data_IF_616975449096
#
_entry.id   IF_616975449096
#
_cell.length_a   1.000
_cell.length_b   1.000
_cell.length_c   1.000
_cell.angle_alpha   90.00
_cell.angle_beta   90.00
_cell.angle_gamma   90.00
#
_symmetry.space_group_name_H-M   'P 1'
#
loop_
_entity.id
_entity.type
_entity.pdbx_description
1 polymer ?
#
# COMPACT_ATOMS: atom_id res chain seq x y z
N UNK A 1 1.64 13.67 -26.11
CA UNK A 1 -0.12 14.40 -26.48
C UNK A 1 -0.24 14.44 -24.69
N UNK A 2 -0.98 15.64 -24.62
CA UNK A 2 -1.69 15.56 -23.39
C UNK A 2 -2.65 14.72 -22.95
N UNK A 3 -2.74 13.47 -22.65
CA UNK A 3 -3.96 12.53 -21.74
C UNK A 3 -4.52 13.55 -21.82
N UNK A 4 -6.03 13.22 -21.35
CA UNK A 4 -7.73 13.84 -21.27
C UNK A 4 -7.56 13.18 -19.91
N UNK A 5 -7.60 13.51 -18.57
CA UNK A 5 -7.69 13.28 -17.44
C UNK A 5 -8.95 12.58 -17.82
N UNK A 6 -8.73 11.18 -17.08
CA UNK A 6 -10.41 10.36 -17.74
C UNK A 6 -11.03 10.11 -16.04
N UNK A 7 -11.85 11.33 -15.28
CA UNK A 7 -12.30 10.77 -14.24
C UNK A 7 -13.33 10.03 -14.01
N UNK A 8 -13.16 8.20 -13.58
CA UNK A 8 -14.11 6.88 -13.56
C UNK A 8 -14.74 7.37 -12.14
N UNK A 9 -15.77 7.01 -12.28
CA UNK A 9 -16.77 6.87 -10.93
C UNK A 9 -17.65 5.50 -11.09
N UNK A 10 -17.80 4.67 -10.11
CA UNK A 10 -19.19 3.58 -10.65
C UNK A 10 -20.69 4.49 -10.62
N UNK A 11 -21.27 3.88 -11.79
CA UNK A 11 -22.62 3.97 -11.74
C UNK A 11 -23.70 4.10 -10.09
N UNK A 12 -24.14 5.13 -9.85
CA UNK A 12 -24.98 5.17 -8.85
C UNK A 12 -26.59 5.07 -9.23
N UNK A 13 -27.19 4.38 -8.13
CA UNK A 13 -28.91 4.01 -8.18
C UNK A 13 -29.20 3.32 -9.02
N UNK A 14 -30.69 2.83 -9.02
CA UNK A 14 -31.19 1.88 -9.56
C UNK A 14 -30.80 1.66 -11.05
N UNK A 15 -30.28 2.55 -12.07
CA UNK A 15 -30.70 2.53 -13.29
C UNK A 15 -29.27 1.32 -13.97
N UNK A 16 -29.53 0.00 -14.53
CA UNK A 16 -28.71 -0.33 -14.57
C UNK A 16 -28.16 0.32 -16.21
N UNK A 17 -26.61 -0.34 -16.25
CA UNK A 17 -26.03 -0.61 -17.74
C UNK A 17 -25.81 -1.52 -18.27
N UNK A 18 -25.51 -2.56 -17.20
CA UNK A 18 -25.86 -4.25 -18.43
C UNK A 18 -27.03 -4.73 -18.66
N UNK A 19 -26.69 -5.69 -18.65
CA UNK A 19 -28.09 -6.78 -18.79
C UNK A 19 -28.16 -7.40 -17.65
N UNK A 20 -28.12 -7.35 -16.30
CA UNK A 20 -28.35 -7.64 -15.40
C UNK A 20 -27.07 -7.27 -14.02
N UNK A 21 -27.82 -7.46 -12.55
CA UNK A 21 -27.32 -6.89 -11.66
C UNK A 21 -25.98 -7.41 -11.19
N UNK A 22 -25.28 -8.77 -11.82
CA UNK A 22 -24.49 -9.37 -11.23
C UNK A 22 -23.01 -8.71 -12.57
N UNK A 23 -23.38 -8.57 -13.24
CA UNK A 23 -22.23 -7.64 -14.42
C UNK A 23 -22.31 -6.63 -13.77
N UNK A 24 -23.52 -5.64 -13.66
CA UNK A 24 -23.78 -4.24 -13.56
C UNK A 24 -22.95 -3.89 -11.69
N UNK A 25 -22.74 -5.34 -10.84
CA UNK A 25 -21.86 -5.34 -10.00
C UNK A 25 -20.39 -5.32 -10.14
N UNK A 26 -20.21 -6.70 -11.05
CA UNK A 26 -18.27 -6.14 -11.41
C UNK A 26 -17.96 -5.10 -12.08
N UNK A 27 -19.23 -4.03 -13.39
CA UNK A 27 -18.70 -2.76 -13.56
C UNK A 27 -18.86 -2.18 -12.96
N UNK A 28 -19.78 -1.85 -11.43
CA UNK A 28 -19.69 -0.99 -10.89
C UNK A 28 -18.35 -0.84 -9.70
N UNK A 29 -18.12 -2.11 -9.31
CA UNK A 29 -16.84 -2.25 -8.41
C UNK A 29 -15.38 -1.82 -9.23
N UNK A 30 -15.20 -2.65 -10.85
CA UNK A 30 -14.17 -1.93 -11.60
C UNK A 30 -14.52 -0.85 -11.72
N UNK A 31 -15.12 0.16 -11.69
CA UNK A 31 -14.62 1.90 -11.74
C UNK A 31 -14.80 2.36 -10.19
N UNK A 32 -15.62 1.38 -9.18
CA UNK A 32 -15.09 2.14 -7.81
C UNK A 32 -13.13 1.52 -7.84
N UNK A 33 -12.64 1.10 -8.04
CA UNK A 33 -11.14 1.00 -8.10
C UNK A 33 -10.47 2.21 -8.71
N UNK A 34 -11.26 3.02 -9.69
CA UNK A 34 -10.89 3.78 -10.57
C UNK A 34 -11.34 5.17 -9.56
N UNK A 35 -12.24 5.51 -8.64
CA UNK A 35 -12.89 6.72 -8.39
C UNK A 35 -11.29 7.31 -7.78
N UNK A 36 -11.54 9.01 -7.75
CA UNK A 36 -10.71 9.14 -7.74
C UNK A 36 -10.25 9.46 -5.98
N UNK A 37 -11.59 9.63 -5.49
CA UNK A 37 -11.77 9.41 -3.70
C UNK A 37 -11.00 7.89 -3.00
N UNK A 38 -11.13 7.05 -4.29
CA UNK A 38 -10.53 5.56 -3.67
C UNK A 38 -9.47 5.14 -4.07
N UNK A 39 -8.75 5.49 -5.29
CA UNK A 39 -7.67 5.34 -6.14
C UNK A 39 -6.36 5.81 -5.46
N UNK A 40 -5.41 5.44 -5.58
CA UNK A 40 -4.05 6.07 -4.60
C UNK A 40 -2.98 7.07 -6.63
N UNK A 41 -4.23 6.43 -7.48
CA UNK A 41 -3.36 7.55 -8.70
C UNK A 41 -4.13 6.98 -9.94
N UNK A 42 -4.98 7.09 -10.29
CA UNK A 42 -6.25 5.94 -10.85
C UNK A 42 -6.27 6.32 -12.75
N UNK A 43 -5.23 8.03 -13.08
CA UNK A 43 -4.94 8.33 -14.38
C UNK A 43 -4.19 7.08 -15.09
N UNK A 44 -3.16 6.21 -14.05
CA UNK A 44 -2.38 5.57 -14.50
C UNK A 44 -3.03 3.98 -14.55
N UNK A 45 -4.44 3.81 -14.31
CA UNK A 45 -5.13 2.64 -13.91
C UNK A 45 -4.86 2.01 -12.11
N UNK A 46 -3.84 3.01 -11.18
CA UNK A 46 -3.02 2.26 -10.16
C UNK A 46 -4.18 2.76 -8.89
N UNK A 47 -4.23 1.72 -8.35
CA UNK A 47 -5.18 1.69 -7.22
C UNK A 47 -4.52 1.73 -5.62
N UNK A 48 -3.68 1.42 -5.65
CA UNK A 48 -2.69 1.18 -4.17
C UNK A 48 -1.29 0.14 -4.77
N UNK A 49 -0.35 0.11 -3.76
CA UNK A 49 0.53 -0.91 -3.25
C UNK A 49 1.73 -0.86 -4.33
N UNK A 50 2.41 0.23 -4.64
CA UNK A 50 2.95 0.20 -6.14
C UNK A 50 2.15 0.65 -7.09
N UNK A 51 2.58 -0.40 -8.22
CA UNK A 51 2.76 -0.32 -9.41
C UNK A 51 0.94 -1.16 -9.63
N UNK A 52 0.04 -1.35 -8.98
CA UNK A 52 -1.08 -2.82 -8.18
C UNK A 52 -2.69 -1.79 -9.30
N UNK A 53 -2.43 -2.41 -10.24
CA UNK A 53 -4.05 -1.68 -11.08
C UNK A 53 -4.89 -2.52 -11.35
N UNK A 54 -6.36 -2.05 -11.88
CA UNK A 54 -7.62 -2.59 -12.02
C UNK A 54 -7.91 -2.84 -13.52
N UNK A 55 -6.67 -2.75 -14.41
CA UNK A 55 -6.98 -3.01 -16.00
C UNK A 55 -5.44 -2.84 -16.61
N UNK A 56 -4.82 -3.66 -17.33
CA UNK A 56 -3.40 -3.78 -17.69
C UNK A 56 -2.89 -2.27 -18.81
N UNK A 57 -4.14 -1.64 -19.75
CA UNK A 57 -4.25 -0.19 -20.48
C UNK A 57 -5.37 0.13 -20.10
N UNK A 58 -5.53 1.03 -20.74
CA UNK A 58 -7.09 1.61 -20.93
C UNK A 58 -7.72 1.14 -21.96
N UNK A 59 -7.36 0.58 -23.30
CA UNK A 59 -7.74 -0.03 -24.16
C UNK A 59 -8.24 -1.11 -23.65
N UNK A 60 -7.37 -2.45 -22.69
CA UNK A 60 -8.11 -3.65 -22.07
C UNK A 60 -9.35 -2.83 -20.92
N UNK A 61 -9.40 -1.43 -20.11
CA UNK A 61 -10.31 -1.25 -19.43
C UNK A 61 -11.73 -1.20 -20.26
N UNK A 62 -11.46 -0.14 -21.61
CA UNK A 62 -12.95 -0.08 -22.59
C UNK A 62 -12.87 -1.41 -22.80
N UNK A 63 -12.29 -2.14 -23.23
CA UNK A 63 -12.95 -3.45 -23.44
C UNK A 63 -13.42 -4.46 -22.62
N UNK A 64 -12.78 -4.16 -20.85
CA UNK A 64 -14.01 -5.13 -19.75
C UNK A 64 -15.15 -4.39 -19.78
N UNK A 65 -14.93 -3.17 -19.54
CA UNK A 65 -16.80 -2.15 -19.41
C UNK A 65 -17.17 -2.41 -20.70
N UNK A 66 -17.00 -2.38 -21.96
CA UNK A 66 -17.85 -3.75 -22.98
C UNK A 66 -18.35 -4.84 -23.06
N UNK A 67 -17.31 -5.34 -22.99
CA UNK A 67 -17.62 -6.62 -22.46
C UNK A 67 -19.05 -6.80 -21.40
N UNK A 68 -18.55 -6.61 -20.16
CA UNK A 68 -19.51 -6.16 -18.83
C UNK A 68 -20.75 -5.70 -18.71
N UNK A 69 -21.29 -4.60 -20.27
CA UNK A 69 -22.11 -4.88 -20.87
C UNK A 69 -23.23 -5.72 -21.76
N UNK A 70 -22.31 -6.37 -22.12
CA UNK A 70 -22.62 -6.88 -23.30
C UNK A 70 -22.65 -8.65 -22.94
N UNK A 71 -22.34 -9.47 -21.88
CA UNK A 71 -22.14 -10.57 -21.75
C UNK A 71 -24.00 -10.99 -21.10
N UNK A 72 -24.43 -12.13 -21.32
CA UNK A 72 -25.49 -12.43 -21.07
C UNK A 72 -25.57 -13.38 -18.94
N UNK A 73 -26.55 -13.18 -19.27
CA UNK A 73 -26.69 -14.06 -17.72
C UNK A 73 -25.86 -15.52 -16.83
N UNK A 74 -26.15 -16.70 -18.39
CA UNK A 74 -25.65 -17.51 -18.28
C UNK A 74 -24.24 -17.08 -19.43
N UNK A 75 -23.43 -16.39 -19.36
CA UNK A 75 -21.89 -16.46 -19.87
C UNK A 75 -20.46 -15.73 -18.72
N UNK A 76 -19.69 -16.17 -19.17
CA UNK A 76 -18.72 -15.68 -18.37
C UNK A 76 -17.44 -15.09 -18.80
N UNK A 77 -16.99 -13.65 -18.29
CA UNK A 77 -15.80 -13.14 -19.22
C UNK A 77 -14.73 -13.61 -18.35
N UNK A 78 -13.70 -14.21 -19.05
CA UNK A 78 -12.01 -14.37 -18.72
C UNK A 78 -11.27 -12.95 -18.60
N UNK A 79 -10.76 -13.06 -17.45
CA UNK A 79 -9.82 -11.52 -17.42
C UNK A 79 -8.37 -12.22 -16.77
N UNK A 80 -7.29 -12.23 -18.05
CA UNK A 80 -6.11 -12.54 -17.77
C UNK A 80 -5.15 -11.38 -17.34
N UNK A 81 -4.57 -11.20 -16.16
CA UNK A 81 -3.93 -9.85 -15.80
C UNK A 81 -4.21 -8.63 -16.67
N UNK A 82 -5.26 -8.27 -15.92
CA UNK A 82 -6.18 -7.14 -16.60
C UNK A 82 -6.58 -6.73 -17.88
N UNK A 83 -6.79 -8.19 -18.38
CA UNK A 83 -6.74 -8.06 -19.62
C UNK A 83 -8.14 -8.73 -20.44
N UNK A 84 -9.05 -8.77 -20.74
CA UNK A 84 -10.00 -9.74 -21.49
C UNK A 84 -9.61 -10.12 -22.67
N UNK A 85 -9.97 -11.63 -22.31
CA UNK A 85 -9.35 -12.58 -23.75
C UNK A 85 -10.08 -13.34 -24.03
N UNK A 86 -11.38 -13.66 -23.19
CA UNK A 86 -12.75 -14.38 -23.90
C UNK A 86 -13.80 -14.26 -23.39
N UNK A 87 -14.61 -14.63 -23.66
CA UNK A 87 -16.36 -15.10 -23.33
C UNK A 87 -16.21 -16.77 -23.50
N UNK A 88 -17.00 -17.10 -22.41
CA UNK A 88 -17.50 -18.76 -22.96
C UNK A 88 -19.21 -18.57 -22.00
N UNK A 89 -20.17 -19.23 -23.06
CA UNK A 89 -21.27 -19.90 -22.17
C UNK A 89 -20.79 -20.94 -20.89
N UNK A 90 -21.80 -20.13 -19.86
CA UNK A 90 -21.89 -21.71 -18.75
C UNK A 90 -23.14 -21.82 -17.80
N UNK A 91 -23.45 -21.05 -17.21
CA UNK A 91 -24.67 -20.99 -16.49
C UNK A 91 -25.43 -20.43 -15.50
N UNK A 92 -26.59 -19.84 -15.17
CA UNK A 92 -26.95 -18.85 -14.28
C UNK A 92 -26.06 -18.68 -12.85
N UNK A 93 -25.68 -19.58 -12.68
CA UNK A 93 -25.56 -19.67 -11.13
C UNK A 93 -24.12 -19.91 -11.10
N UNK A 94 -23.13 -19.57 -12.05
CA UNK A 94 -21.46 -19.03 -12.40
C UNK A 94 -20.90 -17.79 -12.26
N UNK A 95 -19.71 -17.81 -12.07
CA UNK A 95 -19.15 -16.21 -11.74
C UNK A 95 -19.63 -15.80 -13.25
N UNK A 96 -19.85 -14.17 -13.04
CA UNK A 96 -20.02 -13.81 -14.53
C UNK A 96 -18.49 -13.70 -14.81
N UNK A 97 -17.23 -13.30 -13.83
CA UNK A 97 -16.41 -12.96 -14.07
C UNK A 97 -15.25 -13.96 -13.25
N UNK A 98 -14.12 -14.37 -14.49
CA UNK A 98 -12.99 -15.30 -14.01
C UNK A 98 -11.86 -14.59 -13.83
N UNK A 99 -11.03 -14.05 -12.98
CA UNK A 99 -9.92 -13.51 -13.22
C UNK A 99 -8.35 -14.24 -12.73
N UNK A 100 -7.54 -14.40 -13.60
CA UNK A 100 -6.03 -15.01 -13.43
C UNK A 100 -5.13 -13.31 -13.57
N UNK A 101 -4.88 -12.72 -12.36
CA UNK A 101 -3.70 -11.74 -12.28
C UNK A 101 -2.05 -12.01 -11.56
N UNK A 102 -1.29 -11.62 -12.60
CA UNK A 102 0.29 -11.73 -11.81
C UNK A 102 0.96 -13.23 -12.33
N UNK A 103 0.22 -14.15 -12.30
CA UNK A 103 0.91 -15.32 -12.13
C UNK A 103 1.92 -15.70 -13.01
N UNK A 104 2.69 -16.56 -12.67
CA UNK A 104 4.44 -16.61 -13.37
C UNK A 104 4.70 -18.42 -12.76
N UNK A 105 5.31 -19.16 -13.66
CA UNK A 105 5.65 -20.22 -13.09
C UNK A 105 6.94 -20.19 -12.70
N UNK A 106 6.90 -20.92 -11.10
CA UNK A 106 7.31 -20.52 -10.30
C UNK A 106 9.12 -20.43 -10.08
N UNK A 107 9.73 -20.95 -11.38
CA UNK A 107 11.06 -20.26 -11.48
C UNK A 107 11.10 -18.96 -12.29
N UNK A 108 10.39 -18.43 -12.83
CA UNK A 108 10.19 -17.46 -13.56
C UNK A 108 9.48 -15.97 -12.83
N UNK A 109 8.68 -16.58 -11.68
CA UNK A 109 8.05 -15.34 -10.55
C UNK A 109 9.07 -14.54 -9.82
N UNK A 110 10.01 -13.61 -10.37
CA UNK A 110 10.76 -12.88 -9.95
C UNK A 110 10.11 -11.48 -10.61
N UNK A 111 10.75 -10.20 -10.03
CA UNK A 111 10.04 -8.89 -10.69
C UNK A 111 10.46 -8.53 -12.00
N UNK A 112 12.28 -9.17 -12.24
CA UNK A 112 12.73 -8.98 -13.40
C UNK A 112 12.08 -9.83 -14.48
N UNK A 113 11.39 -10.57 -14.41
CA UNK A 113 10.59 -12.00 -15.58
C UNK A 113 9.26 -10.94 -15.79
N UNK A 114 9.26 -10.39 -14.33
CA UNK A 114 7.23 -9.66 -14.65
C UNK A 114 7.74 -8.39 -14.98
N UNK A 115 8.52 -7.17 -15.00
CA UNK A 115 8.48 -5.95 -15.61
C UNK A 115 9.14 -6.30 -17.22
N UNK A 116 9.83 -7.65 -17.52
CA UNK A 116 10.24 -7.80 -19.03
C UNK A 116 9.07 -8.27 -19.91
N UNK A 117 7.98 -8.97 -19.00
CA UNK A 117 6.75 -9.07 -19.41
C UNK A 117 5.62 -7.99 -19.23
N UNK A 118 6.24 -6.59 -18.46
CA UNK A 118 5.15 -5.76 -18.42
C UNK A 118 5.69 -4.85 -19.48
N UNK A 119 7.00 -4.67 -19.62
CA UNK A 119 7.55 -4.06 -21.10
C UNK A 119 6.58 -4.28 -22.31
N UNK A 120 6.27 -5.29 -22.77
CA UNK A 120 6.01 -5.90 -23.52
C UNK A 120 4.58 -6.14 -23.69
N UNK A 121 3.45 -5.42 -22.95
CA UNK A 121 2.17 -4.81 -22.53
C UNK A 121 1.70 -7.08 -22.33
N UNK A 122 2.51 -7.49 -21.77
CA UNK A 122 2.16 -8.94 -21.54
C UNK A 122 1.49 -9.33 -20.18
N UNK A 123 1.72 -8.05 -18.97
CA UNK A 123 2.00 -8.39 -17.92
C UNK A 123 0.69 -7.09 -16.85
N UNK A 124 0.37 -7.57 -16.21
CA UNK A 124 -0.29 -6.23 -15.16
C UNK A 124 0.09 -6.43 -13.44
N UNK A 125 0.13 -5.84 -12.74
CA UNK A 125 0.33 -6.27 -11.15
C UNK A 125 -1.05 -6.20 -10.79
N UNK A 126 -1.57 -7.20 -10.08
CA UNK A 126 -3.11 -7.51 -9.40
C UNK A 126 -2.98 -6.63 -8.10
N UNK A 127 -1.88 -6.77 -7.25
CA UNK A 127 -2.06 -6.45 -5.94
C UNK A 127 -3.20 -7.80 -5.11
N UNK A 128 -3.57 -7.39 -4.40
CA UNK A 128 -5.17 -8.93 -3.89
C UNK A 128 -6.27 -7.98 -4.88
N UNK A 129 -6.77 -6.89 -3.87
CA UNK A 129 -8.20 -6.25 -4.43
C UNK A 129 -8.20 -5.36 -5.62
N UNK A 130 -6.75 -4.75 -5.94
CA UNK A 130 -6.74 -4.00 -7.17
C UNK A 130 -7.02 -4.46 -8.60
N UNK A 131 -6.48 -5.41 -8.86
CA UNK A 131 -7.15 -6.38 -9.85
C UNK A 131 -8.43 -7.35 -10.12
N UNK A 132 -8.67 -7.31 -8.65
CA UNK A 132 -10.06 -7.84 -8.86
C UNK A 132 -11.12 -7.37 -8.52
N UNK A 133 -11.00 -5.97 -8.24
CA UNK A 133 -12.15 -5.04 -8.54
C UNK A 133 -13.10 -4.89 -7.13
N UNK A 134 -12.13 -4.64 -5.85
CA UNK A 134 -12.99 -4.86 -4.64
C UNK A 134 -12.15 -4.13 -3.33
N UNK A 135 -11.37 -3.46 -4.21
CA UNK A 135 -11.18 -2.23 -2.78
C UNK A 135 -11.80 -0.85 -2.67
N UNK A 136 -11.85 -0.47 -1.41
CA UNK A 136 -13.14 0.54 -1.07
C UNK A 136 -11.97 1.20 -0.20
N UNK A 137 -11.00 1.98 -0.74
CA UNK A 137 -9.97 2.75 0.16
C UNK A 137 -8.90 2.33 1.10
N UNK A 138 -8.58 2.86 1.91
CA UNK A 138 -8.00 2.84 3.25
C UNK A 138 -8.65 2.16 4.29
N UNK A 139 -10.18 2.17 4.07
CA UNK A 139 -10.97 1.64 4.66
C UNK A 139 -11.16 -0.04 4.91
N UNK A 140 -10.38 -0.48 3.74
CA UNK A 140 -10.58 -1.76 3.11
C UNK A 140 -9.35 -2.99 4.45
N UNK A 141 -8.37 -2.00 4.92
CA UNK A 141 -7.70 -3.08 6.18
C UNK A 141 -7.69 -2.43 7.49
N UNK A 142 -8.35 -0.88 7.64
CA UNK A 142 -8.74 -0.33 9.36
C UNK A 142 -8.68 -1.21 10.12
N UNK A 143 -9.52 -2.31 10.04
CA UNK A 143 -10.08 -3.34 10.65
C UNK A 143 -8.70 -4.36 10.89
N UNK A 144 -8.15 -4.81 10.23
CA UNK A 144 -6.76 -5.71 10.06
C UNK A 144 -5.69 -5.22 10.78
N UNK A 145 -5.43 -3.44 10.95
CA UNK A 145 -4.64 -3.54 11.43
C UNK A 145 -4.86 -2.43 13.12
N UNK A 146 -6.34 -2.29 13.69
CA UNK A 146 -6.40 -2.37 14.32
C UNK A 146 -6.84 -3.74 15.27
N UNK A 147 -7.11 -5.07 15.07
CA UNK A 147 -7.06 -5.70 15.47
C UNK A 147 -5.32 -6.42 15.74
N UNK A 148 -4.60 -6.03 14.78
CA UNK A 148 -3.19 -6.24 15.14
C UNK A 148 -2.37 -5.31 16.23
N UNK A 149 -2.94 -3.65 16.48
CA UNK A 149 -2.93 -2.90 17.37
C UNK A 149 -3.46 -3.74 18.71
N UNK A 150 -4.51 -3.89 18.39
CA UNK A 150 -4.76 -4.80 19.81
C UNK A 150 -4.55 -6.08 20.69
N UNK A 151 -4.33 -7.32 19.66
CA UNK A 151 -3.61 -8.30 20.31
C UNK A 151 -2.45 -7.94 20.80
N UNK A 152 -1.61 -7.49 19.78
CA UNK A 152 0.10 -6.32 20.27
C UNK A 152 -0.45 -5.73 21.76
N UNK A 153 -1.13 -4.75 21.89
CA UNK A 153 -1.59 -4.41 22.80
C UNK A 153 -1.92 -5.68 24.67
N UNK A 154 -3.31 -6.31 23.87
CA UNK A 154 -3.21 -7.59 25.06
C UNK A 154 -1.95 -8.13 25.51
N UNK A 155 -1.17 -8.40 24.73
CA UNK A 155 0.23 -9.35 25.22
C UNK A 155 1.08 -8.81 25.89
N UNK A 156 1.41 -7.38 25.23
CA UNK A 156 2.70 -6.54 25.50
C UNK A 156 2.56 -5.36 26.77
N UNK A 157 1.30 -5.03 26.43
CA UNK A 157 0.71 -3.62 27.36
C UNK A 157 -0.43 -3.82 28.19
N UNK A 158 -0.90 -4.91 28.06
CA UNK A 158 -2.49 -5.50 29.13
C UNK A 158 -3.25 -4.55 28.25
N UNK A 159 -3.23 -4.70 27.26
CA UNK A 159 -4.74 -3.77 26.88
C UNK A 159 -4.85 -2.09 26.36
N UNK A 160 -3.97 -1.34 27.35
CA UNK A 160 -3.48 -0.29 27.15
C UNK A 160 -2.18 0.51 26.75
N UNK A 161 -3.11 1.01 25.23
CA UNK A 161 -1.95 1.87 24.73
C UNK A 161 -1.85 3.29 24.98
N UNK A 162 -2.75 3.52 25.80
CA UNK A 162 -2.57 5.50 26.31
C UNK A 162 -0.91 5.37 26.78
N UNK A 163 -0.76 7.05 26.27
CA UNK A 163 0.93 7.32 26.02
C UNK A 163 1.90 6.68 25.73
N UNK A 164 1.52 6.00 24.83
CA UNK A 164 2.46 4.60 23.93
C UNK A 164 2.89 5.23 22.39
N UNK A 165 3.92 5.23 21.96
CA UNK A 165 4.44 6.02 20.85
C UNK A 165 4.86 4.56 19.84
N UNK A 166 3.99 4.46 18.86
CA UNK A 166 3.78 3.63 17.99
C UNK A 166 4.70 4.41 16.60
N UNK A 167 5.71 3.73 16.01
CA UNK A 167 6.40 4.47 15.16
C UNK A 167 6.30 3.48 13.61
N UNK A 168 5.66 3.83 12.56
CA UNK A 168 5.76 3.40 11.34
C UNK A 168 6.20 3.88 9.67
N UNK A 169 6.55 3.73 9.12
CA UNK A 169 6.60 3.76 7.52
C UNK A 169 5.63 3.22 6.63
N UNK A 170 5.45 4.51 5.81
CA UNK A 170 4.29 4.11 5.07
C UNK A 170 2.78 4.74 5.54
N UNK A 171 2.42 6.01 4.38
CA UNK A 171 1.30 6.44 4.18
C UNK A 171 0.33 6.35 3.37
N UNK A 172 0.54 5.23 2.01
CA UNK A 172 -0.06 5.34 1.22
C UNK A 172 -1.53 4.70 1.37
N UNK A 173 -2.00 4.31 0.19
CA UNK A 173 -3.43 3.44 0.03
C UNK A 173 -4.09 2.65 1.37
N UNK A 174 -2.70 1.53 1.65
CA UNK A 174 -3.00 0.76 2.70
C UNK A 174 -2.49 1.14 4.29
N UNK A 175 -1.36 1.70 3.75
CA UNK A 175 -0.17 2.29 5.09
C UNK A 175 -0.70 3.52 6.12
N UNK A 176 -1.66 4.36 5.22
CA UNK A 176 -2.59 5.59 5.91
C UNK A 176 -3.67 4.92 6.53
N UNK A 177 -3.86 3.46 6.80
CA UNK A 177 -4.84 3.06 7.62
C UNK A 177 -4.53 3.29 9.33
N UNK A 178 -3.10 2.90 9.21
CA UNK A 178 -2.20 3.08 10.56
C UNK A 178 -2.25 4.02 11.64
N UNK A 179 -2.39 4.93 11.25
CA UNK A 179 -2.78 6.09 12.00
C UNK A 179 -3.75 6.07 13.01
N UNK A 180 -5.09 5.89 12.04
CA UNK A 180 -6.79 5.54 12.86
C UNK A 180 -6.81 4.61 13.50
N UNK A 181 -5.89 3.40 13.03
CA UNK A 181 -5.75 2.04 13.84
C UNK A 181 -5.34 2.25 15.21
N UNK A 182 -3.84 2.93 14.77
CA UNK A 182 -3.44 3.50 16.51
C UNK A 182 -4.01 4.07 17.30
N UNK A 183 -4.76 5.44 16.74
CA UNK A 183 -5.67 6.21 17.74
C UNK A 183 -6.82 5.75 17.88
N UNK A 184 -7.04 4.33 17.58
CA UNK A 184 -8.50 4.07 17.86
C UNK A 184 -8.26 2.58 18.97
N UNK A 185 -6.84 2.68 19.43
CA UNK A 185 -6.25 1.98 20.10
C UNK A 185 -5.78 2.48 21.74
N UNK A 186 -6.15 3.68 21.58
CA UNK A 186 -5.13 4.96 21.84
C UNK A 186 -3.96 5.41 22.32
N UNK A 187 -2.99 4.96 20.89
CA UNK A 187 -2.13 5.21 21.03
C UNK A 187 -1.52 6.46 20.48
N UNK A 188 -0.10 7.11 20.45
CA UNK A 188 0.35 8.11 20.02
C UNK A 188 1.03 7.48 18.59
N UNK A 189 1.26 7.79 17.89
CA UNK A 189 1.44 7.33 16.33
C UNK A 189 2.02 8.23 15.32
N UNK A 190 3.65 8.27 15.30
CA UNK A 190 4.43 8.72 14.45
C UNK A 190 4.36 7.96 13.02
N UNK A 191 3.85 7.95 11.87
CA UNK A 191 3.40 7.68 10.45
C UNK A 191 4.77 8.53 9.57
N UNK A 192 5.81 7.98 9.12
CA UNK A 192 6.79 8.41 8.27
C UNK A 192 6.54 7.74 6.39
N UNK A 193 6.52 9.45 5.64
CA UNK A 193 6.58 9.51 4.58
C UNK A 193 7.06 10.14 3.91
N UNK A 194 7.90 9.45 2.67
CA UNK A 194 8.83 10.72 1.62
C UNK A 194 7.74 11.47 0.73
N UNK A 195 6.44 11.23 0.45
CA UNK A 195 5.50 12.06 -0.28
C UNK A 195 4.47 12.71 0.34
N UNK A 196 4.62 13.73 0.77
CA UNK A 196 4.21 14.53 1.66
C UNK A 196 2.37 14.66 1.73
N UNK A 197 2.07 14.08 -0.36
CA UNK A 197 0.82 14.44 -0.40
C UNK A 197 -0.07 13.08 -0.33
N UNK A 198 0.53 12.08 0.41
CA UNK A 198 0.26 10.68 1.00
C UNK A 198 -0.19 11.29 2.26
N UNK A 199 0.33 11.90 2.80
CA UNK A 199 0.07 12.40 4.22
C UNK A 199 -1.59 13.44 4.70
N UNK A 200 -1.10 14.39 3.52
CA UNK A 200 -2.03 15.55 2.91
C UNK A 200 -2.89 14.62 3.19
N UNK A 201 -3.47 13.56 1.72
CA UNK A 201 -4.50 12.91 1.77
C UNK A 201 -5.16 12.41 2.38
N UNK A 202 -4.46 11.45 3.97
CA UNK A 202 -4.90 11.00 5.18
C UNK A 202 -5.01 12.17 6.33
N UNK A 203 -4.63 13.15 5.87
CA UNK A 203 -5.34 14.49 7.28
C UNK A 203 -6.35 14.73 6.39
N UNK A 204 -6.80 15.09 5.21
CA UNK A 204 -8.04 15.18 4.35
C UNK A 204 -9.12 14.09 4.66
N UNK A 205 -8.94 12.92 4.74
CA UNK A 205 -9.64 12.06 4.77
C UNK A 205 -9.84 11.57 5.81
N UNK A 206 -9.68 12.31 6.71
CA UNK A 206 -9.78 11.89 8.28
C UNK A 206 -8.90 10.62 8.79
N UNK A 207 -8.14 9.96 8.11
CA UNK A 207 -7.05 9.08 8.79
C UNK A 207 -5.53 9.29 9.44
N UNK A 208 -5.19 10.48 9.92
CA UNK A 208 -4.63 11.64 10.53
C UNK A 208 -5.00 12.27 10.76
N UNK A 209 -4.49 13.19 12.33
CA UNK A 209 -4.45 14.07 12.83
C UNK A 209 -3.61 15.40 12.50
N UNK A 210 -3.12 15.18 12.36
CA UNK A 210 -1.87 16.22 11.73
C UNK A 210 -0.89 15.65 10.37
N UNK A 211 0.16 16.95 9.94
CA UNK A 211 0.84 16.48 8.95
C UNK A 211 2.74 17.66 10.00
N UNK A 212 3.54 17.29 9.87
CA UNK A 212 4.48 17.30 10.42
C UNK A 212 5.60 17.62 9.44
N UNK A 213 6.49 18.74 9.17
CA UNK A 213 7.15 19.03 7.83
C UNK A 213 8.46 19.05 8.74
N UNK A 214 8.80 18.81 9.98
CA UNK A 214 10.17 18.37 10.63
C UNK A 214 10.32 17.53 11.92
N UNK A 215 10.97 16.35 11.79
CA UNK A 215 11.18 15.84 13.27
C UNK A 215 11.12 16.44 14.45
N UNK A 216 11.48 17.61 14.59
CA UNK A 216 11.70 18.22 15.96
C UNK A 216 9.60 18.85 16.34
N UNK A 217 9.48 18.85 14.82
CA UNK A 217 7.85 19.35 14.72
C UNK A 217 7.09 18.13 15.59
N UNK A 218 7.38 16.77 14.86
CA UNK A 218 6.78 15.71 14.80
C UNK A 218 6.72 14.76 16.26
N UNK A 219 7.83 15.04 17.20
CA UNK A 219 8.39 14.98 18.17
C UNK A 219 8.29 15.59 19.68
N UNK A 220 7.64 17.12 18.91
CA UNK A 220 7.19 18.01 20.54
C UNK A 220 5.55 17.66 20.77
N UNK A 221 4.88 17.28 19.06
CA UNK A 221 3.42 16.90 19.22
C UNK A 221 3.43 15.49 19.54
N UNK A 222 4.43 14.59 19.56
CA UNK A 222 3.96 13.13 20.17
C UNK A 222 4.61 13.07 21.43
N UNK A 223 4.99 13.82 21.89
CA UNK A 223 5.72 13.51 23.81
C UNK A 223 4.60 14.35 24.68
N UNK A 224 3.80 15.50 23.92
CA UNK A 224 2.95 16.35 24.44
C UNK A 224 1.71 15.63 25.04
N UNK A 225 1.91 14.65 23.29
CA UNK A 225 0.36 13.63 23.62
C UNK A 225 0.76 12.14 24.53
N UNK A 226 2.02 12.29 24.78
CA UNK A 226 2.35 11.19 25.87
C UNK A 226 2.40 11.05 27.04
N UNK A 227 2.46 12.38 27.07
CA UNK A 227 2.09 12.83 28.74
C UNK A 227 1.17 13.03 29.23
N UNK A 228 -0.06 13.51 28.22
CA UNK A 228 -1.46 13.41 28.20
C UNK A 228 -1.87 12.33 28.56
N UNK A 229 -1.63 11.41 28.23
CA UNK A 229 -2.22 9.60 27.54
C UNK A 229 -3.21 10.05 26.48
N UNK A 230 -3.06 11.37 25.81
CA UNK A 230 -3.83 11.41 24.61
C UNK A 230 -3.56 10.59 23.14
N UNK A 231 -4.32 10.50 22.91
CA UNK A 231 -4.25 9.36 21.56
C UNK A 231 -4.13 10.54 20.15
N UNK A 232 -3.16 10.50 19.40
CA UNK A 232 -2.90 11.52 18.14
C UNK A 232 -2.18 10.77 17.15
N UNK A 233 -2.24 11.16 16.14
CA UNK A 233 -1.75 10.65 15.16
C UNK A 233 -0.33 11.71 14.39
N UNK A 234 0.32 11.39 13.66
CA UNK A 234 1.15 12.56 13.14
C UNK A 234 2.06 11.80 11.86
N UNK A 235 1.53 12.13 10.76
CA UNK A 235 2.27 11.96 9.72
C UNK A 235 3.66 13.13 9.52
N UNK A 236 5.06 12.38 9.51
CA UNK A 236 6.30 12.85 9.52
C UNK A 236 6.76 12.89 7.44
N UNK A 237 6.68 13.89 6.96
CA UNK A 237 7.37 14.28 5.49
C UNK A 237 9.15 13.61 5.95
N UNK A 238 9.50 12.27 5.30
CA UNK A 238 10.82 12.04 5.64
C UNK A 238 11.24 10.32 5.29
N UNK A 239 12.52 10.23 4.77
CA UNK A 239 12.93 8.63 4.12
C UNK A 239 13.26 7.71 5.74
N UNK A 240 12.20 6.45 5.89
CA UNK A 240 12.19 5.82 7.06
C UNK A 240 13.79 5.53 7.36
N UNK A 241 14.86 5.39 6.25
CA UNK A 241 16.12 5.23 6.30
C UNK A 241 17.18 5.99 6.99
N UNK A 242 16.52 6.84 6.99
CA UNK A 242 17.18 8.47 7.56
C UNK A 242 16.25 8.63 9.42
N UNK A 243 15.50 8.55 8.99
CA UNK A 243 14.07 9.49 10.70
C UNK A 243 14.77 8.37 11.35
N UNK A 244 14.33 6.87 11.02
CA UNK A 244 14.53 5.58 12.19
C UNK A 244 15.97 5.99 12.82
N UNK A 245 17.52 5.78 11.72
CA UNK A 245 18.39 6.31 12.27
C UNK A 245 18.71 7.42 13.54
N UNK A 246 18.12 8.50 12.97
CA UNK A 246 17.94 9.91 13.38
C UNK A 246 16.86 10.22 14.92
N UNK A 247 15.94 9.06 15.03
CA UNK A 247 14.96 8.29 16.22
C UNK A 247 16.22 7.48 16.98
N UNK A 248 17.01 7.23 16.86
CA UNK A 248 17.35 5.46 17.41
C UNK A 248 18.91 6.97 17.85
N UNK A 249 19.29 8.15 17.22
CA UNK A 249 20.54 8.63 17.69
C UNK A 249 20.73 9.99 18.61
N UNK A 250 18.57 9.88 18.50
CA UNK A 250 18.59 10.76 19.49
C UNK A 250 18.12 10.50 21.04
N UNK A 251 18.22 9.18 20.78
CA UNK A 251 17.09 8.30 22.16
C UNK A 251 16.47 8.61 22.34
N UNK A 252 15.07 8.56 21.39
CA UNK A 252 14.02 8.54 21.34
C UNK A 252 12.98 7.41 22.43
N UNK A 253 12.56 6.96 23.02
CA UNK A 253 11.56 6.19 23.38
C UNK A 253 10.40 5.66 22.28
N UNK A 254 10.72 4.29 22.17
CA UNK A 254 9.38 4.31 21.13
C UNK A 254 9.13 2.76 21.51
N UNK A 255 8.28 2.91 22.20
CA UNK A 255 7.01 1.62 22.42
C UNK A 255 6.98 0.23 21.38
N UNK A 256 6.84 1.02 20.08
CA UNK A 256 6.17 -0.48 19.11
C UNK A 256 6.72 0.38 17.76
N UNK A 257 7.47 -0.63 17.08
CA UNK A 257 7.66 0.23 15.78
C UNK A 257 7.64 -1.16 14.33
N UNK A 258 6.95 -0.59 13.20
CA UNK A 258 6.69 -1.79 12.20
C UNK A 258 6.98 -0.69 11.06
N UNK A 259 6.70 -1.27 10.12
CA UNK A 259 6.52 -0.87 8.42
C UNK A 259 5.51 -1.28 7.56
N UNK A 260 5.13 -0.39 6.94
CA UNK A 260 3.99 -0.66 5.98
C UNK A 260 4.22 0.19 4.30
N UNK A 261 5.18 0.90 4.11
CA UNK A 261 6.02 1.13 3.23
C UNK A 261 5.81 0.01 1.82
N UNK A 262 5.76 0.50 0.56
CA UNK A 262 5.70 -0.50 -0.43
C UNK A 262 7.18 -1.33 -1.05
N UNK A 263 7.69 -1.97 0.18
CA UNK A 263 9.08 -2.30 0.00
C UNK A 263 8.54 -3.72 -0.86
N UNK A 264 7.73 -4.05 -1.08
CA UNK A 264 7.45 -5.38 -1.74
C UNK A 264 7.46 -5.09 -3.11
N UNK A 265 7.83 -4.22 -3.67
CA UNK A 265 8.47 -3.20 -5.05
C UNK A 265 9.55 -2.73 -5.07
N UNK A 266 10.67 -2.95 -4.87
CA UNK A 266 11.71 -2.38 -4.80
C UNK A 266 12.22 -1.08 -6.13
N UNK A 267 11.47 -0.91 -6.89
CA UNK A 267 11.63 0.01 -8.38
C UNK A 267 10.54 0.95 -8.13
N UNK A 268 9.45 0.76 -7.70
CA UNK A 268 8.42 1.48 -7.57
C UNK A 268 7.95 2.29 -6.22
N UNK A 269 7.82 1.29 -4.89
CA UNK A 269 7.18 1.10 -4.13
C UNK A 269 7.91 1.64 -2.93
N UNK A 270 9.82 1.78 -2.53
CA UNK A 270 10.38 2.42 -1.91
C UNK A 270 10.97 3.25 -2.72
N UNK A 271 11.82 4.79 -1.95
CA UNK A 271 12.34 5.34 -2.30
C UNK A 271 14.01 5.50 -1.49
N UNK A 272 14.86 5.69 -2.37
CA UNK A 272 16.59 5.28 -1.84
C UNK A 272 16.49 6.34 -1.17
N UNK A 273 17.40 6.38 0.32
CA UNK A 273 17.94 7.10 1.41
C UNK A 273 18.86 8.54 -0.05
N UNK A 274 18.89 9.73 0.75
CA UNK A 274 19.61 10.86 0.33
C UNK A 274 19.42 11.51 -0.77
N UNK A 275 18.33 11.15 -1.81
CA UNK A 275 17.76 11.83 -2.71
C UNK A 275 16.12 12.36 -2.55
N UNK A 276 15.59 13.52 -3.62
CA UNK A 276 14.47 14.02 -3.33
C UNK A 276 13.78 13.10 -4.46
N UNK A 277 12.10 13.27 -4.15
CA UNK A 277 11.41 12.44 -4.88
C UNK A 277 11.26 12.47 -6.76
N UNK A 278 12.04 13.94 -7.04
CA UNK A 278 12.42 14.07 -8.31
C UNK A 278 13.28 13.41 -8.84
N UNK A 279 14.41 13.59 -8.26
CA UNK A 279 15.84 12.56 -8.42
C UNK A 279 15.53 10.88 -8.52
N UNK A 280 14.53 10.87 -7.32
CA UNK A 280 14.36 9.58 -7.51
C UNK A 280 13.57 8.57 -8.68
N UNK A 281 12.54 9.73 -8.81
CA UNK A 281 11.53 9.33 -10.66
C UNK A 281 12.77 9.44 -11.57
N UNK A 282 13.96 10.77 -12.00
CA UNK A 282 14.84 10.74 -13.03
C UNK A 282 15.88 9.09 -12.48
N UNK A 283 15.82 8.51 -11.48
CA UNK A 283 17.05 8.18 -11.79
C UNK A 283 16.23 6.72 -11.76
N UNK A 284 14.76 6.17 -11.38
CA UNK A 284 14.24 5.68 -11.75
C UNK A 284 13.98 5.04 -13.46
N UNK A 285 13.49 6.31 -14.02
CA UNK A 285 13.87 6.32 -15.23
C UNK A 285 14.72 5.76 -16.02
N UNK A 286 16.12 6.22 -16.01
CA UNK A 286 17.26 6.45 -16.45
C UNK A 286 18.14 4.80 -16.13
N UNK A 287 18.10 5.16 -14.70
CA UNK A 287 18.70 3.90 -14.45
C UNK A 287 17.94 2.84 -13.36
N UNK A 288 17.07 1.75 -13.63
CA UNK A 288 16.06 1.18 -12.82
C UNK A 288 17.13 0.33 -11.82
N UNK A 289 18.32 -0.08 -12.66
CA UNK A 289 18.88 -1.29 -11.78
C UNK A 289 19.83 -0.62 -10.43
N UNK A 290 20.40 0.29 -10.57
CA UNK A 290 21.18 1.31 -9.59
C UNK A 290 20.05 2.17 -8.82
N UNK A 291 18.68 1.91 -9.16
CA UNK A 291 17.75 2.42 -8.13
C UNK A 291 17.29 1.43 -7.28
N UNK A 292 17.02 0.20 -7.68
CA UNK A 292 16.78 -0.96 -7.07
C UNK A 292 17.40 -1.23 -6.18
N UNK A 293 19.01 -1.10 -6.92
CA UNK A 293 19.91 -1.77 -5.76
C UNK A 293 20.35 -0.84 -4.48
N UNK A 294 20.17 0.80 -4.82
CA UNK A 294 20.37 1.90 -4.12
C UNK A 294 18.28 1.59 -2.68
N UNK A 295 17.38 1.36 -3.06
CA UNK A 295 16.39 1.25 -2.46
C UNK A 295 16.38 0.24 -1.23
N UNK A 296 17.08 -1.47 -2.28
CA UNK A 296 17.52 -2.80 -1.29
C UNK A 296 18.70 -2.32 -0.53
N UNK A 297 19.36 -1.04 -0.64
CA UNK A 297 20.17 -0.60 0.46
C UNK A 297 19.72 -0.03 1.89
N UNK A 298 18.94 0.74 1.39
CA UNK A 298 17.83 1.54 1.81
C UNK A 298 16.94 0.57 2.95
N UNK A 299 16.38 -0.58 2.44
CA UNK A 299 15.67 -1.20 3.29
C UNK A 299 16.41 -2.19 4.20
N UNK A 300 17.77 -2.22 3.58
CA UNK A 300 18.46 -2.61 4.97
C UNK A 300 18.91 -2.10 5.85
N UNK A 301 18.87 -0.45 5.87
CA UNK A 301 19.40 0.44 7.08
C UNK A 301 18.17 0.52 7.48
N UNK A 302 16.96 0.63 7.18
CA UNK A 302 15.57 0.43 7.99
C UNK A 302 15.64 -0.39 8.44
N UNK A 303 15.78 -2.08 8.75
CA UNK A 303 15.34 -3.01 9.05
C UNK A 303 16.58 -2.78 10.31
N UNK A 304 17.39 -2.69 10.18
CA UNK A 304 19.05 -2.43 10.63
C UNK A 304 18.55 -1.65 12.59
N UNK A 305 17.29 -0.28 11.67
CA UNK A 305 17.16 0.51 12.81
C UNK A 305 16.17 -0.40 13.59
N UNK A 306 15.03 -0.83 12.89
CA UNK A 306 14.33 -1.35 13.44
C UNK A 306 14.57 -2.60 14.33
N UNK A 307 15.90 -3.12 13.70
CA UNK A 307 16.46 -4.57 15.24
C UNK A 307 17.30 -3.51 15.96
N UNK A 308 17.80 -2.83 15.85
CA UNK A 308 18.30 -1.64 16.91
C UNK A 308 17.16 -1.37 17.86
N UNK A 309 16.07 -0.98 17.49
CA UNK A 309 14.86 -0.24 18.13
C UNK A 309 14.22 -1.52 19.30
N UNK A 310 14.10 -3.07 18.57
CA UNK A 310 13.66 -4.03 18.94
C UNK A 310 14.85 -4.72 20.18
N UNK A 311 16.73 -4.26 20.07
CA UNK A 311 17.20 -4.38 21.16
C UNK A 311 17.48 -3.67 21.71
N UNK A 312 16.56 -2.63 22.08
CA UNK A 312 16.66 -1.41 22.70
C UNK A 312 15.25 -1.43 23.66
N UNK A 313 14.41 -2.68 23.33
CA UNK A 313 13.34 -2.66 23.95
C UNK A 313 11.20 -3.19 23.19
N UNK A 314 11.92 -2.16 21.89
CA UNK A 314 10.62 -1.86 21.44
C UNK A 314 9.63 -2.77 20.89
N UNK A 315 8.65 -3.19 20.88
CA UNK A 315 7.69 -4.18 20.40
C UNK A 315 7.59 -4.11 18.95
N UNK A 316 8.44 -5.19 18.05
CA UNK A 316 8.47 -5.01 16.62
C UNK A 316 8.16 -6.05 15.70
N UNK A 317 7.49 -5.82 14.80
CA UNK A 317 6.82 -6.88 14.00
C UNK A 317 7.10 -6.30 12.67
N UNK A 318 7.02 -7.01 11.37
CA UNK A 318 6.97 -6.73 9.76
C UNK A 318 5.37 -7.16 9.25
N UNK A 319 5.25 -5.80 9.08
CA UNK A 319 3.38 -5.89 8.40
C UNK A 319 3.03 -6.15 7.15
N UNK A 320 3.44 -7.42 6.93
CA UNK A 320 3.48 -7.80 5.21
C UNK A 320 3.80 -7.51 4.09
N UNK A 321 4.98 -6.07 4.05
CA UNK A 321 5.43 -6.00 2.63
C UNK A 321 6.61 -6.43 2.10
N UNK A 322 7.26 -7.40 3.04
CA UNK A 322 8.07 -8.03 2.81
C UNK A 322 9.54 -7.41 3.24
N UNK A 323 10.03 -6.00 3.73
CA UNK A 323 10.75 -5.35 3.68
C UNK A 323 11.99 -6.61 4.51
N UNK A 324 11.92 -7.47 5.45
CA UNK A 324 12.90 -8.37 6.06
C UNK A 324 13.61 -9.27 4.93
N UNK A 325 12.53 -9.46 3.74
CA UNK A 325 13.44 -10.26 2.77
C UNK A 325 14.70 -9.33 1.99
N UNK A 326 14.21 -8.21 1.61
CA UNK A 326 15.28 -7.52 0.92
C UNK A 326 16.07 -7.32 1.90
N UNK A 327 15.89 -6.62 2.98
CA UNK A 327 16.90 -6.20 4.18
C UNK A 327 18.11 -7.55 3.72
N UNK A 328 17.53 -8.92 4.36
CA UNK A 328 18.28 -10.04 4.24
C UNK A 328 18.92 -10.11 3.01
N UNK A 329 18.25 -9.81 1.77
CA UNK A 329 19.63 -10.43 0.40
C UNK A 329 19.94 -8.96 0.12
N UNK A 330 19.87 -8.21 0.65
CA UNK A 330 21.02 -7.06 0.86
C UNK A 330 22.22 -6.82 2.03
N UNK A 331 22.35 -7.92 3.12
CA UNK A 331 23.49 -7.92 3.74
C UNK A 331 22.97 -8.32 5.20
N UNK A 332 21.48 -8.26 5.52
CA UNK A 332 20.45 -7.60 7.02
C UNK A 332 20.66 -9.63 7.01
N UNK A 333 21.17 -9.87 7.63
CA UNK A 333 21.61 -11.55 8.66
C UNK A 333 20.36 -11.60 9.44
N UNK A 334 20.20 -10.66 10.10
CA UNK A 334 19.09 -10.79 11.17
C UNK A 334 17.73 -10.27 11.44
N UNK A 335 17.44 -10.01 9.47
CA UNK A 335 16.30 -9.46 9.24
C UNK A 335 15.36 -10.18 10.23
N UNK A 336 15.12 -11.40 9.78
CA UNK A 336 14.30 -12.65 10.54
C UNK A 336 13.88 -12.80 12.02
N UNK A 337 14.80 -12.08 12.72
CA UNK A 337 14.37 -11.84 14.21
C UNK A 337 13.35 -10.38 14.03
N UNK A 338 12.52 -10.14 13.18
CA UNK A 338 11.58 -9.49 13.40
C UNK A 338 10.45 -10.48 12.84
N UNK A 339 9.38 -10.93 13.96
CA UNK A 339 7.75 -11.80 13.53
C UNK A 339 7.12 -11.26 12.44
N UNK A 340 6.29 -11.77 11.81
CA UNK A 340 5.47 -11.44 10.89
C UNK A 340 4.53 -10.67 12.52
N UNK A 341 2.99 -10.02 11.46
CA UNK A 341 2.03 -9.89 12.34
C UNK A 341 1.00 -11.08 12.33
N UNK A 342 1.15 -11.95 11.99
CA UNK A 342 0.76 -13.57 11.86
C UNK A 342 1.07 -14.70 11.97
#
# INVERSE_FOLDING_TARGET
MMSSHRTIRAPRGAKLNCKGWHQEAALRCLMNNLDPEVAERPDDLVVYGGRGRAARSWAAFDAIVRELQQIENDETLLVQSGKPVAVFRTHEYAPRVLIANSNLVGAWATWEHFHKLERRGLMMYGQMTAGSWIYIGTQGIVQGTFETFAAMSDKHFGGDLSGRLIVSGGMGGMGGAQPLAATMNGAVFLGIDVDQSRIERRVRDRYCDRLALSLDEALRICEDAREQKRAVSVGLVGNCAEVLPELIRRGVEIDVVTDQTSAHDPLNGYVPAGISLEEAEELRRTDPRAYIERSTQSMARHVEAMLALKRAGAITFDYGNNIRKFAFDAGCADAFEIPGFV
#
